data_IF_714329669716
#
_entry.id   IF_714329669716
#
_cell.length_a   1.000
_cell.length_b   1.000
_cell.length_c   1.000
_cell.angle_alpha   90.00
_cell.angle_beta   90.00
_cell.angle_gamma   90.00
#
_symmetry.space_group_name_H-M   'P 1'
#
loop_
_entity.id
_entity.type
_entity.pdbx_description
1 polymer ?
#
# COMPACT_ATOMS: atom_id res chain seq x y z
N UNK A 1 -36.12 -46.73 39.38
CA UNK A 1 -36.40 -46.05 37.68
C UNK A 1 -36.78 -44.73 38.55
N UNK A 2 -35.47 -43.61 38.44
CA UNK A 2 -35.47 -42.37 38.57
C UNK A 2 -34.88 -41.45 37.65
N UNK A 3 -35.58 -40.87 36.54
CA UNK A 3 -34.96 -40.52 35.14
C UNK A 3 -33.37 -39.38 35.46
N UNK A 4 -32.40 -39.19 34.87
CA UNK A 4 -31.50 -39.08 34.65
C UNK A 4 -31.87 -37.45 33.95
N UNK A 5 -31.54 -36.35 34.92
CA UNK A 5 -31.76 -35.63 34.43
C UNK A 5 -30.91 -34.54 33.21
N UNK A 6 -30.98 -34.56 31.88
CA UNK A 6 -30.43 -34.31 31.26
C UNK A 6 -29.66 -32.57 31.33
N UNK A 7 -28.20 -32.42 31.41
CA UNK A 7 -28.35 -30.98 32.29
C UNK A 7 -27.63 -30.50 30.76
N UNK A 8 -28.67 -29.37 30.14
CA UNK A 8 -28.76 -28.51 29.35
C UNK A 8 -27.49 -27.96 29.24
N UNK A 9 -26.21 -28.44 28.72
CA UNK A 9 -25.15 -27.39 28.35
C UNK A 9 -25.38 -26.21 26.95
N UNK A 10 -25.34 -24.77 28.07
CA UNK A 10 -25.87 -24.02 27.33
C UNK A 10 -25.28 -23.73 26.67
N UNK A 11 -24.95 -23.52 24.84
CA UNK A 11 -24.48 -23.39 23.62
C UNK A 11 -24.44 -21.89 23.72
N UNK A 12 -22.73 -21.73 23.67
CA UNK A 12 -21.98 -20.29 23.59
C UNK A 12 -23.36 -19.72 22.45
N UNK A 13 -23.96 -18.68 22.63
CA UNK A 13 -24.75 -17.40 21.77
C UNK A 13 -23.74 -17.08 20.47
N UNK A 14 -23.70 -17.42 18.99
CA UNK A 14 -23.19 -17.14 18.03
C UNK A 14 -23.14 -15.58 18.13
N UNK A 15 -22.10 -15.14 17.75
CA UNK A 15 -21.83 -13.19 17.84
C UNK A 15 -22.32 -13.04 16.23
N UNK A 16 -22.44 -14.18 15.12
CA UNK A 16 -22.86 -13.70 13.77
C UNK A 16 -23.67 -14.81 13.25
N UNK A 17 -24.56 -14.82 12.92
CA UNK A 17 -25.70 -15.65 12.20
C UNK A 17 -25.20 -15.91 10.71
N UNK A 18 -25.89 -17.01 10.47
CA UNK A 18 -25.75 -17.22 8.71
C UNK A 18 -26.00 -16.29 7.88
N UNK A 19 -27.14 -15.58 8.10
CA UNK A 19 -27.81 -14.18 7.37
C UNK A 19 -26.22 -13.32 6.92
N UNK A 20 -25.50 -12.82 8.36
CA UNK A 20 -24.60 -12.20 8.76
C UNK A 20 -23.16 -12.30 7.23
N UNK A 21 -23.01 -13.84 7.35
CA UNK A 21 -21.82 -13.92 6.40
C UNK A 21 -22.50 -14.22 5.26
N UNK A 22 -23.93 -14.49 4.83
CA UNK A 22 -24.37 -14.43 3.31
C UNK A 22 -24.92 -12.64 3.01
N UNK A 23 -24.29 -11.38 3.96
CA UNK A 23 -25.39 -10.49 3.34
C UNK A 23 -23.95 -9.66 2.53
N UNK A 24 -24.92 -9.05 2.11
CA UNK A 24 -24.09 -8.17 0.07
C UNK A 24 -23.95 -6.88 0.74
N UNK A 25 -23.73 -6.27 1.98
CA UNK A 25 -24.16 -4.88 2.57
C UNK A 25 -22.42 -4.14 2.24
N UNK A 26 -21.65 -5.01 2.31
CA UNK A 26 -20.64 -4.80 1.67
C UNK A 26 -19.34 -4.26 3.07
N UNK A 27 -18.20 -3.93 3.50
CA UNK A 27 -17.96 -3.60 3.99
C UNK A 27 -17.13 -1.90 4.33
N UNK A 28 -16.92 -2.00 5.43
CA UNK A 28 -17.28 -0.50 5.68
C UNK A 28 -15.98 0.31 5.73
N UNK A 29 -16.13 1.24 4.60
CA UNK A 29 -15.12 2.00 4.36
C UNK A 29 -14.56 2.62 4.89
N UNK A 30 -14.17 2.94 6.06
CA UNK A 30 -13.65 3.38 7.34
C UNK A 30 -12.35 2.41 7.52
N UNK A 31 -12.63 0.91 7.61
CA UNK A 31 -11.53 -0.35 7.40
C UNK A 31 -10.83 -0.19 6.41
N UNK A 32 -11.29 -0.41 5.44
CA UNK A 32 -10.57 -0.43 3.77
C UNK A 32 -10.09 0.75 3.29
N UNK A 33 -11.02 1.31 3.10
CA UNK A 33 -10.26 2.44 2.20
C UNK A 33 -9.39 3.44 2.50
N UNK A 34 -8.47 3.36 3.93
CA UNK A 34 -7.23 3.83 4.11
C UNK A 34 -6.35 2.79 3.41
N UNK A 35 -6.55 1.40 3.11
CA UNK A 35 -5.56 0.88 3.21
C UNK A 35 -5.08 0.44 1.34
N UNK A 36 -6.55 0.65 0.67
CA UNK A 36 -6.57 0.12 -0.61
C UNK A 36 -6.18 1.82 -1.16
N UNK A 37 -5.95 3.12 -0.72
CA UNK A 37 -5.19 4.47 -1.19
C UNK A 37 -3.81 4.18 -0.83
N UNK A 38 -3.68 3.47 0.33
CA UNK A 38 -2.00 3.33 0.68
C UNK A 38 -1.24 2.30 -0.80
N UNK A 39 -2.20 1.36 -1.01
CA UNK A 39 -1.78 0.79 -1.77
C UNK A 39 -1.69 1.52 -3.50
N UNK A 40 -2.66 2.49 -3.61
CA UNK A 40 -2.73 3.08 -4.65
C UNK A 40 -1.61 3.69 -4.88
N UNK A 41 -1.25 4.96 -3.96
CA UNK A 41 -0.34 5.45 -3.91
C UNK A 41 1.26 5.04 -3.73
N UNK A 42 0.95 3.92 -3.26
CA UNK A 42 2.85 2.77 -3.65
C UNK A 42 2.33 2.91 -4.54
N UNK A 43 1.81 2.14 -5.45
CA UNK A 43 1.85 1.57 -7.18
C UNK A 43 1.74 2.64 -8.05
N UNK A 44 1.61 3.73 -7.72
CA UNK A 44 1.60 5.15 -8.38
C UNK A 44 3.14 5.74 -8.26
N UNK A 45 3.61 5.83 -7.07
CA UNK A 45 4.76 5.85 -6.75
C UNK A 45 5.83 4.55 -7.31
N UNK A 46 5.86 3.74 -7.83
CA UNK A 46 6.61 3.03 -8.08
C UNK A 46 6.18 2.47 -9.56
N UNK A 47 5.08 3.02 -10.37
CA UNK A 47 5.28 3.15 -11.98
C UNK A 47 6.30 3.16 -12.69
N UNK A 48 6.74 2.89 -13.83
CA UNK A 48 7.66 2.66 -14.21
C UNK A 48 8.32 4.39 -14.76
N UNK A 49 9.57 5.31 -14.58
CA UNK A 49 10.27 5.82 -15.32
C UNK A 49 9.65 6.47 -16.71
N UNK A 50 9.96 5.28 -17.46
CA UNK A 50 9.95 4.79 -19.15
C UNK A 50 8.73 3.71 -19.23
N UNK A 51 7.59 3.89 -18.74
CA UNK A 51 6.46 2.85 -19.30
C UNK A 51 6.29 2.46 -20.70
N UNK A 52 6.15 1.09 -20.97
CA UNK A 52 6.10 0.21 -22.03
C UNK A 52 4.17 0.50 -22.03
N UNK A 53 3.97 0.25 -23.49
CA UNK A 53 2.35 -0.07 -23.93
C UNK A 53 2.00 -0.59 -22.96
N UNK A 54 2.51 -2.13 -22.62
CA UNK A 54 1.63 -2.56 -21.39
C UNK A 54 1.87 -2.72 -20.14
N UNK A 55 2.26 -1.93 -19.87
CA UNK A 55 2.52 -1.21 -18.41
C UNK A 55 1.47 -0.21 -17.90
N UNK A 56 0.93 0.94 -19.27
CA UNK A 56 0.10 1.49 -19.39
C UNK A 56 -1.10 0.97 -19.47
N UNK A 57 -1.31 -0.51 -19.73
CA UNK A 57 -2.32 -0.79 -20.15
C UNK A 57 -2.60 -1.45 -19.14
N UNK A 58 -1.88 -2.07 -18.54
CA UNK A 58 -2.05 -3.02 -17.37
C UNK A 58 -2.85 -2.05 -16.22
N UNK A 59 -1.82 -0.90 -15.73
CA UNK A 59 -2.23 -0.25 -14.66
C UNK A 59 -3.81 0.51 -14.80
N UNK A 60 -3.98 0.84 -16.50
CA UNK A 60 -5.46 1.25 -16.71
C UNK A 60 -6.40 0.39 -16.33
N UNK A 61 -6.22 -0.45 -16.76
CA UNK A 61 -6.70 -1.73 -16.72
C UNK A 61 -7.23 -2.12 -14.87
N UNK A 62 -5.96 -2.18 -14.26
CA UNK A 62 -5.97 -2.42 -13.16
C UNK A 62 -7.21 -1.30 -12.28
N UNK A 63 -7.06 0.10 -12.30
CA UNK A 63 -7.53 1.18 -12.17
C UNK A 63 -9.19 1.39 -12.58
N UNK A 64 -9.26 0.98 -13.61
CA UNK A 64 -10.95 0.67 -14.20
C UNK A 64 -11.29 -0.21 -13.76
N UNK A 65 -10.96 -1.48 -13.05
CA UNK A 65 -11.72 -2.75 -12.55
C UNK A 65 -11.95 -2.24 -11.77
N UNK A 66 -11.71 -1.55 -10.64
CA UNK A 66 -11.96 -1.14 -9.35
C UNK A 66 -13.39 -1.04 -8.87
N UNK A 67 -14.16 -0.41 -10.47
CA UNK A 67 -15.20 -0.02 -10.36
C UNK A 67 -16.24 -1.03 -10.21
N UNK A 68 -15.54 -2.83 -10.82
CA UNK A 68 -16.33 -3.82 -9.96
C UNK A 68 -16.35 -4.23 -9.20
N UNK A 69 -14.55 -4.12 -8.28
CA UNK A 69 -14.59 -5.23 -7.34
C UNK A 69 -14.28 -4.20 -5.67
N UNK A 70 -14.60 -2.99 -5.88
CA UNK A 70 -14.55 -2.44 -4.63
C UNK A 70 -15.58 -2.63 -3.91
N UNK A 71 -15.70 -3.40 -2.31
CA UNK A 71 -16.16 -3.94 -1.42
C UNK A 71 -17.17 -2.84 -0.72
N UNK A 72 -18.00 -2.09 -1.71
CA UNK A 72 -18.75 -1.19 -1.20
C UNK A 72 -19.91 -1.06 -2.23
N UNK A 73 -20.91 -1.03 -2.67
CA UNK A 73 -22.02 -1.11 -3.72
C UNK A 73 -21.70 0.36 -4.45
N UNK A 74 -22.25 1.17 -3.44
CA UNK A 74 -22.23 2.61 -3.86
C UNK A 74 -21.02 2.99 -4.52
N UNK A 75 -19.93 2.57 -3.67
CA UNK A 75 -18.63 3.16 -4.57
C UNK A 75 -18.49 2.64 -5.58
N UNK A 76 -18.93 0.99 -6.05
CA UNK A 76 -18.87 0.55 -7.45
C UNK A 76 -19.82 1.17 -8.44
N UNK A 77 -20.96 1.78 -7.84
CA UNK A 77 -22.17 2.52 -8.84
C UNK A 77 -21.24 3.86 -9.20
N UNK A 78 -20.66 4.11 -8.09
CA UNK A 78 -20.15 6.10 -8.43
C UNK A 78 -18.68 6.00 -8.91
N UNK A 79 -18.56 4.87 -9.22
CA UNK A 79 -16.68 5.05 -9.29
C UNK A 79 -16.78 5.34 -11.25
N UNK A 80 -17.84 5.47 -11.88
CA UNK A 80 -17.78 6.03 -13.47
C UNK A 80 -17.90 7.22 -13.20
N UNK A 81 -18.59 7.84 -12.48
CA UNK A 81 -18.77 9.29 -12.33
C UNK A 81 -17.41 9.80 -12.00
N UNK A 82 -16.82 9.10 -10.77
CA UNK A 82 -15.79 9.39 -10.03
C UNK A 82 -14.64 9.30 -10.90
N UNK A 83 -14.49 8.58 -11.73
CA UNK A 83 -13.28 7.92 -12.87
C UNK A 83 -13.25 9.18 -14.53
N UNK A 84 -14.95 9.20 -14.61
CA UNK A 84 -14.87 10.54 -15.41
C UNK A 84 -14.80 12.04 -15.06
N UNK A 85 -15.04 12.45 -13.96
CA UNK A 85 -14.34 13.96 -13.03
C UNK A 85 -12.70 13.85 -13.11
N UNK A 86 -11.88 12.65 -13.31
CA UNK A 86 -10.14 13.16 -13.48
C UNK A 86 -10.10 11.35 -14.35
N UNK A 87 -10.16 11.81 -15.46
CA UNK A 87 -9.90 10.54 -16.48
C UNK A 87 -8.34 10.23 -16.61
N UNK A 88 -8.54 9.37 -16.48
CA UNK A 88 -7.26 8.17 -16.78
C UNK A 88 -6.72 8.46 -18.12
N UNK A 89 -5.77 9.72 -18.54
CA UNK A 89 -5.53 10.13 -20.10
C UNK A 89 -3.99 9.15 -20.34
N UNK A 90 -3.85 9.59 -21.55
CA UNK A 90 -2.34 8.80 -22.05
C UNK A 90 -1.48 9.67 -21.57
N UNK A 91 -1.54 11.15 -21.24
CA UNK A 91 -1.05 11.90 -20.84
C UNK A 91 -0.69 11.71 -19.22
N UNK A 92 -1.65 11.55 -18.31
CA UNK A 92 -1.76 10.62 -16.69
C UNK A 92 -0.54 9.40 -16.79
N UNK A 93 -0.56 9.06 -17.81
CA UNK A 93 0.24 7.45 -17.82
C UNK A 93 1.34 7.47 -18.26
N UNK A 94 2.12 8.85 -19.03
CA UNK A 94 3.12 9.02 -19.45
C UNK A 94 4.20 8.61 -18.75
N UNK A 95 4.49 8.59 -17.46
CA UNK A 95 5.75 8.24 -16.32
C UNK A 95 5.11 8.36 -15.33
N UNK A 96 6.32 7.70 -14.18
CA UNK A 96 5.98 7.47 -12.52
C UNK A 96 5.34 8.73 -12.53
N UNK A 97 6.09 10.05 -12.90
CA UNK A 97 5.28 12.09 -12.66
C UNK A 97 3.98 11.85 -12.24
N UNK A 98 3.79 12.23 -13.96
CA UNK A 98 2.18 11.40 -14.19
C UNK A 98 1.26 10.98 -13.44
N UNK A 99 1.83 10.03 -13.40
CA UNK A 99 0.92 8.63 -12.86
C UNK A 99 0.36 9.14 -11.47
N UNK A 100 1.46 9.14 -10.74
CA UNK A 100 1.64 9.53 -9.01
C UNK A 100 0.85 10.93 -8.98
N UNK A 101 0.88 11.79 -9.95
CA UNK A 101 0.28 13.19 -9.32
C UNK A 101 -1.40 12.94 -9.98
N UNK A 102 -1.44 12.33 -11.21
CA UNK A 102 -3.00 12.39 -11.29
C UNK A 102 -3.77 11.04 -10.31
N UNK A 103 -2.98 10.38 -9.49
CA UNK A 103 -3.73 9.33 -8.41
C UNK A 103 -3.88 10.04 -7.24
N UNK A 104 -2.83 11.19 -6.92
CA UNK A 104 -3.23 12.44 -5.76
C UNK A 104 -4.71 13.36 -6.12
N UNK A 105 -4.66 13.49 -7.68
CA UNK A 105 -5.52 14.68 -7.55
C UNK A 105 -6.99 13.84 -7.63
N UNK A 106 -6.73 12.25 -7.77
CA UNK A 106 -8.54 11.44 -8.27
C UNK A 106 -8.56 11.63 -6.39
N UNK A 107 -7.30 11.41 -5.39
CA UNK A 107 -7.80 10.89 -4.09
C UNK A 107 -8.35 12.22 -3.70
N UNK A 108 -7.91 13.50 -3.79
CA UNK A 108 -7.91 14.65 -3.92
C UNK A 108 -9.66 14.84 -4.30
N UNK A 109 -10.11 14.21 -5.25
CA UNK A 109 -11.24 14.57 -5.57
C UNK A 109 -12.70 13.84 -5.01
N UNK A 110 -11.92 12.62 -4.87
CA UNK A 110 -12.95 11.82 -3.40
C UNK A 110 -12.87 12.63 -2.46
N UNK A 111 -11.78 13.05 -1.93
CA UNK A 111 -12.11 13.57 -0.27
C UNK A 111 -13.24 14.78 -1.11
N UNK A 112 -12.99 15.37 -1.91
CA UNK A 112 -13.96 17.18 -1.98
C UNK A 112 -15.16 16.65 -2.31
N UNK A 113 -15.40 15.19 -2.83
CA UNK A 113 -17.04 14.87 -2.72
C UNK A 113 -17.45 14.00 -1.50
N UNK A 114 -16.93 13.90 -0.87
CA UNK A 114 -17.09 13.34 0.67
C UNK A 114 -16.60 14.38 1.73
N UNK A 115 -16.35 15.64 1.32
CA UNK A 115 -16.34 16.73 2.37
C UNK A 115 -14.96 16.65 3.35
N UNK A 116 -14.27 16.00 2.80
CA UNK A 116 -12.95 15.62 3.69
C UNK A 116 -11.82 16.81 2.77
N UNK A 117 -11.09 16.80 3.66
CA UNK A 117 -9.46 17.57 3.31
C UNK A 117 -8.57 17.01 4.08
N UNK A 118 -7.37 16.68 2.69
CA UNK A 118 -5.89 16.29 3.07
C UNK A 118 -5.49 17.21 3.91
N UNK A 119 -5.00 18.46 3.47
CA UNK A 119 -4.20 19.15 3.70
C UNK A 119 -3.02 18.85 3.50
N UNK A 120 -2.59 18.22 3.08
CA UNK A 120 -1.85 17.74 2.15
C UNK A 120 -1.12 18.29 0.69
N UNK A 121 -0.12 18.53 0.03
CA UNK A 121 0.71 19.18 -1.01
C UNK A 121 0.84 17.45 -1.77
N UNK A 122 0.80 17.52 -2.80
CA UNK A 122 1.54 16.14 -3.65
C UNK A 122 3.32 16.26 -3.71
N UNK A 123 4.00 17.17 -3.07
CA UNK A 123 5.29 17.30 -3.01
C UNK A 123 5.48 16.55 -1.33
N UNK A 124 4.32 16.94 -0.24
CA UNK A 124 4.47 15.92 0.98
C UNK A 124 3.85 14.55 0.47
N UNK A 125 2.99 14.13 -0.26
CA UNK A 125 2.93 12.97 -0.49
C UNK A 125 3.79 11.98 -1.27
N UNK A 126 4.30 12.50 -1.80
CA UNK A 126 5.84 12.28 -2.81
C UNK A 126 6.96 11.32 -1.80
N UNK A 127 7.14 12.91 -1.02
CA UNK A 127 8.12 12.74 0.16
C UNK A 127 7.79 11.69 1.07
N UNK A 128 6.29 11.08 1.64
CA UNK A 128 6.14 10.42 2.54
C UNK A 128 6.18 8.94 1.78
N UNK A 129 5.93 8.75 0.45
CA UNK A 129 5.67 7.61 -0.22
C UNK A 129 7.59 6.91 -0.69
N UNK A 130 8.02 7.83 -1.11
CA UNK A 130 9.96 8.44 -0.93
C UNK A 130 10.26 7.46 -0.07
N UNK A 131 9.79 7.50 1.34
CA UNK A 131 10.97 7.10 2.49
C UNK A 131 10.60 5.09 2.37
N UNK A 132 9.61 4.85 2.08
CA UNK A 132 9.63 3.43 1.61
C UNK A 132 9.83 2.86 0.68
N UNK A 133 10.76 3.65 -0.58
CA UNK A 133 11.30 2.96 -1.44
C UNK A 133 12.20 1.94 -0.90
N UNK A 134 12.01 0.70 -1.53
CA UNK A 134 13.30 -0.20 -1.38
C UNK A 134 14.32 0.00 -2.65
N UNK A 135 15.49 0.13 -2.16
CA UNK A 135 16.53 0.14 -3.28
C UNK A 135 17.55 -0.81 -2.19
N UNK A 136 18.52 -1.18 -3.69
CA UNK A 136 19.27 -2.51 -3.41
C UNK A 136 20.48 -1.64 -3.26
N UNK A 137 20.75 -1.26 -2.09
CA UNK A 137 22.61 -1.52 -1.71
C UNK A 137 22.74 -2.84 -1.94
N UNK A 138 23.92 -2.47 -2.94
CA UNK A 138 24.41 -3.86 -3.40
C UNK A 138 25.53 -3.35 -2.01
N UNK A 139 25.51 -4.87 -0.87
CA UNK A 139 26.24 -4.57 0.48
C UNK A 139 27.46 -3.81 -0.01
N UNK A 140 28.61 -3.07 0.42
CA UNK A 140 29.95 -3.38 0.37
C UNK A 140 30.98 -4.93 0.18
N UNK A 141 29.84 -5.26 1.19
CA UNK A 141 30.11 -6.77 1.47
C UNK A 141 29.90 -7.64 0.22
N UNK A 142 29.32 -7.59 -0.61
CA UNK A 142 28.71 -8.09 -2.04
C UNK A 142 29.66 -7.47 -3.14
N UNK A 143 30.55 -6.41 -2.99
CA UNK A 143 31.57 -6.02 -3.84
C UNK A 143 32.53 -6.32 -3.35
N UNK A 144 33.07 -6.85 -2.40
CA UNK A 144 34.26 -7.66 -1.93
C UNK A 144 34.10 -9.22 -2.17
N UNK A 145 32.62 -9.62 -1.97
CA UNK A 145 32.53 -11.14 -2.31
C UNK A 145 32.37 -11.57 -3.70
N UNK A 146 32.22 -10.37 -4.18
CA UNK A 146 32.12 -10.55 -6.29
C UNK A 146 33.90 -10.41 -6.72
N UNK A 147 34.41 -9.66 -5.75
CA UNK A 147 36.18 -9.49 -5.61
C UNK A 147 36.66 -10.78 -5.68
N UNK A 148 36.07 -11.30 -4.79
CA UNK A 148 37.11 -12.84 -4.14
C UNK A 148 36.36 -14.08 -4.44
N UNK A 149 35.23 -13.81 -5.45
CA UNK A 149 34.78 -14.91 -5.88
C UNK A 149 34.83 -15.34 -7.30
N UNK A 150 35.55 -14.37 -8.04
CA UNK A 150 36.78 -14.30 -9.79
C UNK A 150 37.33 -15.52 -9.46
N UNK A 151 37.69 -15.92 -7.83
CA UNK A 151 39.06 -16.96 -7.83
C UNK A 151 38.21 -18.18 -7.35
N UNK A 152 37.26 -18.72 -7.60
CA UNK A 152 36.94 -19.96 -6.81
C UNK A 152 35.29 -20.06 -7.36
N UNK A 153 36.03 -20.88 -8.41
CA UNK A 153 34.78 -22.03 -9.13
C UNK A 153 34.74 -23.20 -7.78
N UNK A 154 33.46 -23.39 -7.30
CA UNK A 154 33.36 -24.69 -6.96
C UNK A 154 31.60 -25.05 -6.57
N UNK A 155 31.35 -26.17 -6.79
CA UNK A 155 29.70 -26.28 -7.23
C UNK A 155 29.35 -26.17 -5.85
N UNK A 156 28.27 -25.94 -5.12
CA UNK A 156 27.09 -25.81 -4.19
C UNK A 156 25.51 -26.18 -4.84
N UNK A 157 25.35 -27.32 -3.77
CA UNK A 157 23.80 -27.95 -4.42
C UNK A 157 22.89 -27.04 -4.25
N UNK A 158 21.69 -26.73 -4.98
CA UNK A 158 20.73 -26.09 -4.55
C UNK A 158 19.83 -26.83 -3.51
N UNK A 159 20.27 -25.47 -2.16
CA UNK A 159 19.37 -25.72 -1.05
C UNK A 159 18.42 -24.85 -1.06
N UNK A 160 16.89 -24.84 -1.01
CA UNK A 160 15.77 -24.45 -1.26
C UNK A 160 15.82 -22.67 -0.84
N UNK A 161 16.46 -21.96 -1.94
CA UNK A 161 16.37 -20.56 -1.96
C UNK A 161 14.95 -19.35 -1.57
N UNK A 162 14.85 -19.32 -0.06
CA UNK A 162 13.95 -18.55 0.29
C UNK A 162 13.88 -17.54 -0.35
N UNK A 163 12.79 -17.10 -1.08
CA UNK A 163 12.51 -15.61 -1.74
C UNK A 163 13.00 -14.33 -1.04
N UNK A 164 14.10 -13.83 -1.68
CA UNK A 164 14.60 -12.49 -1.03
C UNK A 164 13.84 -10.99 -1.24
N UNK A 165 12.74 -11.08 -0.77
CA UNK A 165 12.11 -10.01 -0.67
C UNK A 165 12.99 -8.53 -0.63
N UNK A 166 12.33 -7.34 -0.94
CA UNK A 166 12.80 -6.24 -0.94
C UNK A 166 12.70 -5.43 0.61
N UNK A 167 13.49 -5.96 1.47
CA UNK A 167 12.84 -5.85 3.29
C UNK A 167 14.20 -5.12 3.15
N UNK A 168 15.15 -4.16 2.91
CA UNK A 168 16.24 -3.67 3.00
C UNK A 168 15.99 -2.26 2.64
N UNK A 169 16.28 -1.31 3.82
CA UNK A 169 16.40 -0.15 3.62
C UNK A 169 17.58 0.40 3.24
N UNK A 170 17.86 1.44 2.36
CA UNK A 170 19.22 2.42 1.93
C UNK A 170 19.64 2.99 2.87
N UNK A 171 19.01 3.49 3.88
CA UNK A 171 19.06 4.04 5.12
C UNK A 171 18.25 4.08 6.57
N UNK A 172 18.54 3.82 7.43
CA UNK A 172 17.63 3.59 8.64
C UNK A 172 17.44 2.22 8.73
N UNK A 173 16.17 2.29 9.48
CA UNK A 173 15.59 1.04 10.40
C UNK A 173 14.42 0.47 9.55
N UNK A 174 14.25 -0.54 9.39
CA UNK A 174 13.55 -1.72 8.63
C UNK A 174 12.13 -1.28 8.87
N UNK A 175 11.50 -0.32 8.02
CA UNK A 175 9.87 -0.13 7.95
C UNK A 175 9.12 -1.71 7.58
N UNK A 176 8.42 -1.55 8.24
CA UNK A 176 6.95 -2.38 8.73
C UNK A 176 5.48 -1.31 8.46
N UNK A 177 4.48 -2.14 7.91
CA UNK A 177 3.19 -1.62 8.01
C UNK A 177 2.87 -2.09 9.00
N UNK A 178 1.76 -1.40 9.76
CA UNK A 178 1.12 -2.21 10.88
C UNK A 178 -0.57 -1.86 10.59
N UNK A 179 -1.53 -2.29 10.36
CA UNK A 179 -2.87 -2.19 10.42
C UNK A 179 -3.75 -1.83 11.79
N UNK A 180 -3.86 -0.79 12.31
CA UNK A 180 -4.68 -0.48 13.26
C UNK A 180 -6.23 0.07 13.12
N UNK A 181 -6.97 -0.57 13.44
CA UNK A 181 -8.52 -0.53 13.90
C UNK A 181 -8.33 -0.21 15.16
N UNK A 182 -9.43 1.61 14.90
CA UNK A 182 -10.11 1.77 16.12
C UNK A 182 -11.20 2.13 15.86
N UNK A 183 -11.77 2.75 17.35
CA UNK A 183 -13.52 3.43 17.24
C UNK A 183 -13.32 4.57 16.45
N UNK A 184 -14.61 4.71 16.07
CA UNK A 184 -14.63 6.17 14.42
C UNK A 184 -14.31 7.11 15.24
N UNK A 185 -14.79 7.74 16.80
CA UNK A 185 -14.94 8.66 17.45
C UNK A 185 -13.23 9.04 17.87
N UNK A 186 -12.31 7.73 17.97
CA UNK A 186 -10.78 8.11 17.96
C UNK A 186 -10.45 8.98 17.34
N UNK A 187 -10.07 10.47 17.57
CA UNK A 187 -9.14 11.51 16.67
C UNK A 187 -7.84 11.55 16.26
N UNK A 188 -7.46 9.83 15.92
CA UNK A 188 -5.88 9.71 15.06
C UNK A 188 -6.24 9.73 13.64
N UNK A 189 -5.01 10.11 13.01
CA UNK A 189 -4.54 10.17 11.56
C UNK A 189 -4.42 8.98 11.33
N UNK A 190 -5.33 8.90 9.81
CA UNK A 190 -5.35 7.51 9.68
C UNK A 190 -3.55 7.43 8.80
N UNK A 191 -2.97 7.54 8.73
CA UNK A 191 -1.69 7.17 8.35
C UNK A 191 -0.27 8.00 9.29
N UNK A 192 0.13 6.85 9.65
CA UNK A 192 1.15 7.54 10.72
C UNK A 192 2.10 6.76 10.49
N UNK A 193 3.71 7.20 10.71
CA UNK A 193 5.01 6.91 10.52
C UNK A 193 5.78 7.00 11.48
N UNK A 194 6.53 6.26 12.49
CA UNK A 194 7.42 6.79 13.38
C UNK A 194 8.38 8.07 12.74
N UNK A 195 8.84 8.73 13.83
CA UNK A 195 10.13 9.97 12.97
C UNK A 195 11.26 8.68 12.67
N UNK A 196 11.84 7.39 13.42
CA UNK A 196 12.87 6.47 12.87
C UNK A 196 12.68 6.30 11.31
N UNK A 197 11.64 5.85 10.71
CA UNK A 197 11.44 6.07 9.46
C UNK A 197 11.05 7.09 8.54
N UNK A 198 11.58 8.21 8.77
CA UNK A 198 11.44 9.40 8.07
C UNK A 198 12.87 9.56 7.48
N UNK A 199 13.14 9.83 6.32
CA UNK A 199 14.44 9.98 5.57
C UNK A 199 14.84 11.13 5.96
N UNK A 200 16.18 11.88 7.02
CA UNK A 200 16.59 12.82 6.97
C UNK A 200 17.78 13.06 6.18
N UNK A 201 18.19 13.74 5.50
CA UNK A 201 19.94 14.48 5.08
C UNK A 201 20.50 14.88 6.42
N UNK A 202 21.69 14.06 6.71
CA UNK A 202 22.80 14.75 7.72
C UNK A 202 23.49 15.75 6.66
N UNK A 203 23.71 16.85 7.18
CA UNK A 203 24.57 18.26 7.11
C UNK A 203 26.00 17.82 6.33
N UNK A 204 26.02 17.62 5.76
CA UNK A 204 27.36 17.37 5.25
C UNK A 204 27.67 18.89 5.89
N UNK A 205 28.79 18.66 7.32
CA UNK A 205 29.88 20.01 7.74
C UNK A 205 30.75 19.92 6.19
N UNK A 206 31.06 20.66 6.25
CA UNK A 206 32.43 21.76 5.05
C UNK A 206 33.35 21.67 6.16
N UNK A 207 34.21 20.80 5.62
CA UNK A 207 35.85 21.07 6.69
C UNK A 207 36.13 22.15 6.16
N UNK A 208 36.10 23.46 7.02
CA UNK A 208 36.87 24.67 6.39
C UNK A 208 38.41 24.38 5.98
N UNK A 209 38.96 24.18 4.51
CA UNK A 209 40.27 24.31 4.59
C UNK A 209 40.91 25.42 4.73
#
# INVERSE_FOLDING_TARGET
>A
MKTRKRNKKGGKKKVYTRKDFNSNDGMLTTVWGPSIWHFLHTMSFNYPLKPTCNDKSDYKRFILNMGKILPCGHCRKNFSKNIASAPLTDKALKNRHNFSKWMFDFHEQINKMLHKKSNLTFKEVRNRYENFRARCTEDLETKIVVLKHKKSKKNKTKKNKKEKGCTEPLFGKKSKCIIKIVPKDEKTPTFQMDKKCVKRRTRRTRKKR
#
